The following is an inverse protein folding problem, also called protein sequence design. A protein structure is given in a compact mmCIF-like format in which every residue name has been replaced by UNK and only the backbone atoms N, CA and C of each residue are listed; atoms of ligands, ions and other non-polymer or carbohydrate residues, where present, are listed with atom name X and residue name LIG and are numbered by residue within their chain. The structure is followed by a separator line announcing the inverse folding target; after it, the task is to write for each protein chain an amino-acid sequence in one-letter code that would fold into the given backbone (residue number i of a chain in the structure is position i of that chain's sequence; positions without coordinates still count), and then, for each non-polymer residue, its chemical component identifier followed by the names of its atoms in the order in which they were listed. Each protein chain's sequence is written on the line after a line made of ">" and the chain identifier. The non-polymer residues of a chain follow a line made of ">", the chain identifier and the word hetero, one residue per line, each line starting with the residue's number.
data_IF_885774906061
#
_entry.id   IF_885774906061
#
_cell.length_a   1.000
_cell.length_b   1.000
_cell.length_c   1.000
_cell.angle_alpha   90.00
_cell.angle_beta   90.00
_cell.angle_gamma   90.00
#
_symmetry.space_group_name_H-M   'P 1'
#
loop_
_entity.id
_entity.type
_entity.pdbx_description
1 polymer ?
#
# COMPACT_ATOMS: atom_id res chain seq x y z
N UNK A 1 15.67 -3.29 -41.61
CA UNK A 1 16.42 -4.87 -41.86
C UNK A 1 16.00 -5.49 -40.45
N UNK A 2 15.20 -6.58 -40.56
CA UNK A 2 14.14 -7.60 -39.74
C UNK A 2 14.94 -8.77 -39.44
N UNK A 3 16.29 -8.93 -39.51
CA UNK A 3 17.44 -9.95 -39.48
C UNK A 3 17.87 -9.67 -38.08
N UNK A 4 17.36 -11.17 -37.21
CA UNK A 4 18.64 -11.26 -35.95
C UNK A 4 20.14 -10.91 -36.01
N UNK A 5 20.79 -10.34 -35.11
CA UNK A 5 22.04 -9.61 -35.09
C UNK A 5 22.99 -11.15 -35.05
N UNK A 6 23.28 -10.75 -35.99
CA UNK A 6 24.78 -12.24 -36.14
C UNK A 6 25.61 -11.41 -35.25
N UNK A 7 26.57 -12.60 -34.27
CA UNK A 7 26.92 -12.21 -33.20
C UNK A 7 28.27 -13.04 -33.14
N UNK A 8 28.50 -14.05 -33.91
CA UNK A 8 29.21 -15.22 -34.21
C UNK A 8 30.11 -14.72 -35.12
N UNK A 9 31.55 -14.44 -34.79
CA UNK A 9 32.38 -13.89 -35.49
C UNK A 9 34.12 -15.37 -34.83
N UNK A 10 34.88 -15.58 -36.05
CA UNK A 10 35.96 -16.27 -35.53
C UNK A 10 37.38 -15.83 -36.46
N UNK A 11 38.85 -15.45 -35.96
CA UNK A 11 39.88 -14.55 -36.20
C UNK A 11 40.72 -15.60 -36.02
N UNK A 12 41.25 -15.64 -37.31
CA UNK A 12 42.49 -16.53 -37.78
C UNK A 12 43.74 -15.39 -38.12
N UNK A 13 45.04 -16.27 -38.04
CA UNK A 13 46.36 -15.59 -38.71
C UNK A 13 46.54 -15.87 -39.85
N UNK A 14 46.27 -15.34 -40.76
CA UNK A 14 46.71 -15.87 -42.00
C UNK A 14 48.32 -15.62 -42.01
N UNK A 15 48.99 -16.50 -42.91
CA UNK A 15 50.36 -16.55 -43.22
C UNK A 15 51.04 -15.58 -44.12
N UNK A 16 52.54 -14.95 -44.49
CA UNK A 16 52.35 -13.59 -45.13
C UNK A 16 52.34 -14.28 -46.94
N UNK A 17 52.52 -15.20 -46.88
CA UNK A 17 51.89 -15.58 -47.99
C UNK A 17 50.95 -16.64 -48.58
N UNK A 18 50.25 -16.28 -47.65
CA UNK A 18 48.45 -16.73 -47.55
C UNK A 18 48.31 -18.48 -47.97
N UNK A 19 49.67 -19.65 -47.46
CA UNK A 19 49.71 -20.77 -47.84
C UNK A 19 48.69 -21.32 -47.20
N UNK A 20 48.49 -20.86 -45.50
CA UNK A 20 47.32 -21.50 -44.72
C UNK A 20 45.64 -20.88 -45.24
N UNK A 21 45.85 -20.60 -45.92
CA UNK A 21 43.93 -19.90 -45.89
C UNK A 21 43.17 -21.15 -46.40
N UNK A 22 43.11 -21.84 -46.82
CA UNK A 22 42.35 -23.19 -47.12
C UNK A 22 42.18 -23.75 -45.48
N UNK A 23 43.31 -24.49 -44.79
CA UNK A 23 43.36 -25.08 -43.53
C UNK A 23 42.84 -23.86 -42.74
N UNK A 24 42.81 -22.28 -43.17
CA UNK A 24 42.32 -20.88 -41.94
C UNK A 24 40.68 -21.50 -41.79
N UNK A 25 40.27 -21.29 -43.61
CA UNK A 25 38.49 -21.14 -43.33
C UNK A 25 38.18 -22.96 -42.66
N UNK A 26 38.73 -23.98 -42.88
CA UNK A 26 38.11 -24.85 -42.20
C UNK A 26 38.09 -24.81 -40.77
N UNK A 27 39.50 -24.61 -40.15
CA UNK A 27 39.52 -24.07 -39.01
C UNK A 27 38.49 -23.42 -38.21
N UNK A 28 38.42 -21.95 -38.76
CA UNK A 28 37.12 -21.51 -38.41
C UNK A 28 35.82 -21.30 -38.48
N UNK A 29 35.33 -22.31 -39.88
CA UNK A 29 34.00 -22.78 -40.41
C UNK A 29 33.58 -23.79 -39.42
N UNK A 30 34.79 -24.74 -38.36
CA UNK A 30 34.64 -25.68 -37.52
C UNK A 30 34.49 -25.05 -36.56
N UNK A 31 34.91 -23.81 -35.84
CA UNK A 31 34.86 -23.07 -34.74
C UNK A 31 33.14 -22.58 -34.64
N UNK A 32 32.83 -21.92 -36.15
CA UNK A 32 31.53 -21.40 -36.11
C UNK A 32 30.68 -22.46 -36.10
N UNK A 33 30.54 -23.14 -36.57
CA UNK A 33 30.00 -24.52 -36.38
C UNK A 33 29.90 -25.31 -35.51
N UNK A 34 30.95 -25.11 -34.59
CA UNK A 34 30.56 -25.67 -33.49
C UNK A 34 29.72 -25.11 -31.95
N UNK A 35 29.39 -24.33 -32.53
CA UNK A 35 28.68 -23.14 -31.44
C UNK A 35 27.57 -22.56 -31.47
N UNK A 36 26.22 -22.83 -30.84
CA UNK A 36 24.91 -22.19 -31.41
C UNK A 36 24.89 -21.16 -30.13
N UNK A 37 24.78 -19.72 -30.82
CA UNK A 37 24.25 -18.62 -29.71
C UNK A 37 22.76 -18.12 -30.09
N UNK A 38 21.54 -18.52 -28.85
CA UNK A 38 20.38 -18.13 -29.45
C UNK A 38 20.45 -16.30 -29.15
N UNK A 39 19.95 -15.58 -30.29
CA UNK A 39 19.25 -14.05 -30.59
C UNK A 39 18.08 -13.91 -30.37
N UNK A 40 17.40 -13.04 -30.39
CA UNK A 40 16.20 -11.99 -30.09
C UNK A 40 16.03 -10.98 -30.49
N UNK A 41 14.75 -10.19 -31.16
CA UNK A 41 14.54 -9.31 -31.43
C UNK A 41 14.39 -7.87 -30.23
N UNK A 42 14.03 -9.04 -28.65
CA UNK A 42 13.31 -8.35 -27.67
C UNK A 42 13.47 -6.64 -27.00
N UNK A 43 12.94 -6.47 -26.81
CA UNK A 43 13.18 -4.93 -25.92
C UNK A 43 13.16 -4.57 -24.54
N UNK A 44 13.77 -4.57 -23.90
CA UNK A 44 13.21 -4.17 -22.03
C UNK A 44 12.76 -3.19 -22.29
N UNK A 45 13.38 -2.08 -22.93
CA UNK A 45 12.24 -0.66 -23.10
C UNK A 45 11.00 -0.66 -23.63
N UNK A 46 10.44 -1.67 -24.14
CA UNK A 46 9.39 -1.52 -24.85
C UNK A 46 8.55 -2.88 -23.48
N UNK A 47 9.10 -2.84 -22.31
CA UNK A 47 8.24 -4.08 -21.30
C UNK A 47 8.45 -5.32 -21.68
N UNK A 48 9.65 -5.70 -22.42
CA UNK A 48 9.22 -7.05 -22.59
C UNK A 48 10.66 -7.61 -22.62
N UNK A 49 10.80 -8.96 -21.34
CA UNK A 49 12.15 -9.10 -21.13
C UNK A 49 12.19 -10.76 -21.42
N UNK A 50 13.44 -10.96 -22.21
CA UNK A 50 13.55 -12.95 -22.66
C UNK A 50 14.73 -13.37 -21.45
N UNK A 51 15.09 -14.62 -20.96
CA UNK A 51 15.71 -15.07 -20.67
C UNK A 51 16.16 -15.96 -20.72
N UNK A 52 17.42 -17.09 -20.87
CA UNK A 52 17.88 -18.33 -21.39
C UNK A 52 18.34 -19.35 -20.61
N UNK A 53 18.05 -20.42 -20.92
CA UNK A 53 18.81 -21.53 -20.50
C UNK A 53 19.16 -22.78 -21.06
N UNK A 54 20.49 -23.15 -21.45
CA UNK A 54 20.56 -24.47 -22.30
C UNK A 54 20.92 -25.41 -21.34
N UNK A 55 20.81 -26.35 -22.48
CA UNK A 55 21.07 -27.92 -21.86
C UNK A 55 21.53 -28.15 -23.35
N UNK A 56 22.70 -28.56 -23.45
CA UNK A 56 23.80 -29.02 -24.11
C UNK A 56 23.93 -30.25 -24.42
N UNK A 57 25.09 -31.02 -24.42
CA UNK A 57 25.30 -32.74 -24.90
C UNK A 57 25.30 -33.22 -23.52
N UNK A 58 25.81 -32.34 -22.48
CA UNK A 58 26.31 -32.82 -21.30
C UNK A 58 24.90 -33.39 -20.25
N UNK A 59 23.78 -33.33 -20.90
CA UNK A 59 22.99 -34.12 -20.42
C UNK A 59 21.68 -33.63 -19.88
N UNK A 60 22.60 -33.24 -18.44
CA UNK A 60 21.62 -33.71 -16.71
C UNK A 60 21.49 -32.10 -16.34
N UNK A 61 22.31 -30.97 -16.65
CA UNK A 61 22.20 -29.64 -16.28
C UNK A 61 21.89 -28.39 -17.02
N UNK A 62 20.43 -27.69 -16.46
CA UNK A 62 20.26 -26.14 -17.06
C UNK A 62 21.24 -25.61 -16.71
N UNK A 63 22.14 -24.33 -17.53
CA UNK A 63 23.02 -23.62 -17.34
C UNK A 63 22.06 -22.33 -17.52
N UNK A 64 22.51 -21.01 -16.77
CA UNK A 64 21.95 -19.84 -17.32
C UNK A 64 22.73 -19.25 -18.37
N UNK A 65 22.46 -19.78 -19.71
CA UNK A 65 23.30 -19.34 -20.75
C UNK A 65 22.66 -19.53 -21.63
N UNK A 66 22.65 -18.60 -22.99
CA UNK A 66 21.77 -18.51 -24.10
C UNK A 66 22.83 -19.09 -25.52
N UNK A 67 24.30 -20.04 -24.88
CA UNK A 67 25.22 -20.36 -25.62
C UNK A 67 25.24 -22.28 -25.19
N UNK A 68 25.47 -22.62 -26.39
CA UNK A 68 25.79 -24.01 -26.29
C UNK A 68 27.65 -24.17 -27.47
N UNK A 69 28.44 -24.49 -26.32
CA UNK A 69 29.64 -24.52 -27.56
C UNK A 69 30.32 -26.51 -27.39
N UNK A 70 30.93 -26.46 -28.76
CA UNK A 70 31.23 -28.39 -28.91
C UNK A 70 30.39 -28.84 -29.26
N UNK A 71 29.46 -28.52 -30.34
CA UNK A 71 28.53 -29.14 -31.25
C UNK A 71 29.18 -30.12 -32.44
N UNK A 72 28.52 -31.06 -32.89
CA UNK A 72 28.97 -31.16 -34.05
C UNK A 72 27.56 -31.48 -34.58
N UNK A 73 27.54 -32.02 -36.46
CA UNK A 73 26.45 -31.94 -37.07
C UNK A 73 25.69 -33.44 -36.91
N UNK A 74 24.38 -32.93 -36.42
CA UNK A 74 23.90 -33.99 -36.25
C UNK A 74 23.60 -34.57 -35.08
N UNK A 75 24.00 -33.61 -33.85
CA UNK A 75 23.83 -33.58 -32.46
C UNK A 75 22.43 -32.00 -31.90
N UNK A 76 21.89 -32.96 -30.59
CA UNK A 76 20.86 -31.97 -30.73
C UNK A 76 21.09 -31.59 -29.17
N UNK A 77 20.20 -29.98 -29.15
CA UNK A 77 20.53 -28.95 -27.97
C UNK A 77 19.14 -28.60 -27.55
N UNK A 78 18.62 -28.12 -26.40
CA UNK A 78 17.50 -27.51 -25.85
C UNK A 78 17.75 -26.70 -25.45
N UNK A 79 16.53 -24.86 -25.35
CA UNK A 79 16.92 -24.03 -24.99
C UNK A 79 15.80 -23.94 -24.41
N UNK A 80 15.63 -23.33 -23.33
CA UNK A 80 14.27 -23.17 -22.19
C UNK A 80 14.47 -21.44 -22.19
N UNK A 81 13.36 -20.66 -22.57
CA UNK A 81 13.33 -19.44 -23.61
C UNK A 81 12.20 -19.35 -22.04
N UNK A 82 12.64 -17.77 -21.01
CA UNK A 82 11.41 -17.37 -20.46
C UNK A 82 10.76 -15.99 -20.93
N UNK A 83 9.87 -15.65 -21.22
CA UNK A 83 9.23 -14.44 -21.45
C UNK A 83 8.90 -13.94 -20.67
N UNK A 84 9.06 -12.42 -19.48
CA UNK A 84 8.63 -11.77 -19.04
C UNK A 84 8.28 -10.45 -19.32
N UNK A 85 6.57 -9.95 -19.28
CA UNK A 85 6.23 -8.54 -19.22
C UNK A 85 6.39 -7.82 -17.31
N UNK A 86 7.71 -6.91 -17.54
CA UNK A 86 7.98 -5.91 -16.80
C UNK A 86 6.90 -4.93 -16.41
N UNK A 87 6.30 -3.96 -17.46
CA UNK A 87 5.47 -3.09 -17.20
C UNK A 87 4.85 -2.90 -18.44
N UNK A 88 3.41 -2.52 -18.35
CA UNK A 88 2.72 -2.08 -19.67
C UNK A 88 3.28 -1.00 -19.90
N UNK A 89 3.31 -1.31 -21.53
CA UNK A 89 3.71 0.00 -22.66
C UNK A 89 2.67 0.20 -23.17
N UNK A 90 2.43 1.46 -24.29
CA UNK A 90 1.18 1.53 -25.42
C UNK A 90 0.94 1.03 -26.24
N UNK A 91 2.44 0.11 -26.74
CA UNK A 91 2.40 -0.64 -28.03
C UNK A 91 2.43 -2.16 -26.82
N UNK A 92 1.13 -3.09 -27.49
CA UNK A 92 0.85 -4.33 -26.87
C UNK A 92 0.63 -5.77 -27.62
N UNK A 93 1.12 -5.26 -28.78
CA UNK A 93 1.30 -5.98 -29.97
C UNK A 93 2.62 -6.54 -30.35
N UNK A 94 3.51 -7.68 -30.11
CA UNK A 94 4.84 -7.47 -30.16
C UNK A 94 4.65 -9.04 -31.45
N UNK A 95 5.50 -8.72 -32.33
CA UNK A 95 6.15 -10.34 -33.42
C UNK A 95 7.68 -10.13 -32.54
N UNK A 96 7.69 -11.12 -31.87
CA UNK A 96 9.29 -11.30 -31.08
C UNK A 96 9.79 -12.86 -32.41
N UNK A 97 11.16 -12.65 -32.52
CA UNK A 97 12.06 -13.62 -32.92
C UNK A 97 13.03 -14.10 -32.58
N UNK A 98 12.86 -15.44 -32.27
CA UNK A 98 14.01 -15.95 -31.77
C UNK A 98 14.02 -17.26 -32.35
N UNK A 99 15.81 -17.01 -32.25
CA UNK A 99 16.64 -17.98 -33.40
C UNK A 99 18.27 -18.34 -33.05
N UNK A 100 18.91 -19.42 -33.46
CA UNK A 100 20.36 -19.17 -33.71
C UNK A 100 20.70 -18.21 -34.14
N UNK A 101 21.69 -17.53 -33.55
CA UNK A 101 22.94 -16.51 -34.47
C UNK A 101 23.49 -16.99 -35.98
N UNK A 102 23.59 -16.13 -36.91
CA UNK A 102 23.68 -16.98 -37.97
C UNK A 102 23.17 -17.80 -39.34
N UNK A 103 21.79 -18.15 -38.60
CA UNK A 103 21.12 -18.79 -39.67
C UNK A 103 19.08 -17.84 -39.33
N UNK A 104 18.87 -18.84 -40.70
CA UNK A 104 17.84 -17.73 -41.27
C UNK A 104 16.64 -18.44 -40.40
N UNK A 105 16.44 -19.59 -39.82
CA UNK A 105 15.76 -20.37 -38.94
C UNK A 105 15.38 -19.99 -37.91
N UNK A 106 14.08 -19.15 -37.71
CA UNK A 106 14.15 -18.65 -36.67
C UNK A 106 12.46 -18.79 -36.17
N UNK A 107 12.03 -19.24 -34.45
CA UNK A 107 10.69 -19.20 -33.75
C UNK A 107 10.11 -17.33 -33.80
N UNK A 108 9.01 -17.69 -34.42
CA UNK A 108 8.28 -16.60 -34.70
C UNK A 108 7.28 -16.79 -33.12
N UNK A 109 6.70 -15.29 -32.82
CA UNK A 109 6.21 -15.65 -31.15
C UNK A 109 5.04 -14.51 -31.69
N UNK A 110 4.23 -14.72 -31.21
CA UNK A 110 2.82 -12.94 -31.14
C UNK A 110 2.75 -12.75 -30.00
N UNK A 111 2.54 -11.92 -29.49
CA UNK A 111 2.99 -11.60 -28.05
C UNK A 111 1.75 -10.83 -27.86
N UNK A 112 0.47 -10.60 -27.14
CA UNK A 112 -0.40 -9.54 -27.01
C UNK A 112 -0.65 -9.39 -25.46
N UNK A 113 -0.31 -8.75 -24.85
CA UNK A 113 0.03 -7.90 -23.85
C UNK A 113 -1.00 -7.07 -23.01
N UNK A 114 -1.84 -8.20 -22.57
CA UNK A 114 -3.19 -7.93 -21.55
C UNK A 114 -2.44 -6.98 -20.22
N UNK A 115 -3.35 -5.74 -20.12
CA UNK A 115 -2.56 -4.33 -19.08
C UNK A 115 -3.89 -3.73 -18.74
N UNK A 116 -4.82 -3.60 -19.40
CA UNK A 116 -6.40 -3.29 -19.49
C UNK A 116 -7.13 -4.25 -18.66
N UNK A 117 -8.36 -3.69 -17.63
CA UNK A 117 -9.26 -4.60 -17.20
C UNK A 117 -10.21 -4.81 -18.02
N UNK A 118 -10.86 -5.79 -18.17
CA UNK A 118 -12.42 -5.80 -18.77
C UNK A 118 -13.48 -4.90 -18.57
N UNK A 119 -13.75 -4.38 -17.06
CA UNK A 119 -14.34 -3.79 -16.55
C UNK A 119 -14.11 -2.36 -16.75
N UNK A 120 -12.71 -1.71 -17.34
CA UNK A 120 -12.82 -0.64 -18.22
C UNK A 120 -12.99 -0.76 -19.65
N UNK A 121 -13.55 -1.48 -20.70
CA UNK A 121 -14.01 -1.44 -21.44
C UNK A 121 -15.61 -1.73 -21.25
N UNK A 122 -15.85 -2.93 -20.82
CA UNK A 122 -17.11 -3.19 -20.64
C UNK A 122 -17.51 -2.70 -19.32
N UNK A 123 -18.67 -2.02 -19.39
CA UNK A 123 -19.45 -2.07 -18.27
C UNK A 123 -19.77 -0.15 -17.74
N UNK A 124 -18.73 0.41 -18.53
CA UNK A 124 -18.53 1.97 -18.03
C UNK A 124 -20.31 2.55 -18.27
N UNK A 125 -20.97 3.35 -17.14
CA UNK A 125 -22.20 3.78 -17.20
C UNK A 125 -21.83 4.99 -16.59
N UNK A 126 -22.34 5.99 -18.05
CA UNK A 126 -21.84 7.34 -18.13
C UNK A 126 -22.93 8.20 -17.61
N UNK A 127 -22.46 9.18 -17.05
CA UNK A 127 -23.36 10.14 -15.74
C UNK A 127 -24.04 8.88 -15.46
N UNK A 128 -23.58 8.40 -13.87
CA UNK A 128 -23.67 7.60 -13.36
C UNK A 128 -24.67 8.46 -12.63
N UNK A 129 -25.92 8.16 -11.60
CA UNK A 129 -26.51 8.53 -10.98
C UNK A 129 -25.86 8.32 -9.73
N UNK A 130 -25.01 7.00 -9.77
CA UNK A 130 -23.76 6.69 -8.23
C UNK A 130 -22.79 8.04 -8.47
N UNK A 131 -22.78 8.72 -9.58
CA UNK A 131 -21.72 9.57 -9.39
C UNK A 131 -22.40 11.22 -9.75
N UNK A 132 -23.40 10.87 -9.13
CA UNK A 132 -24.35 12.32 -8.97
C UNK A 132 -24.52 12.69 -10.72
N UNK A 133 -24.52 11.99 -11.24
CA UNK A 133 -24.68 12.41 -12.78
C UNK A 133 -23.50 13.24 -13.36
N UNK A 134 -22.40 13.33 -13.03
CA UNK A 134 -21.27 14.41 -13.16
C UNK A 134 -20.03 13.34 -13.41
N UNK A 135 -19.92 12.11 -13.55
CA UNK A 135 -19.16 11.48 -13.75
C UNK A 135 -19.54 9.60 -14.41
N UNK A 136 -18.49 8.88 -14.90
CA UNK A 136 -19.04 8.00 -14.93
C UNK A 136 -18.49 7.04 -14.41
N UNK A 137 -19.13 5.58 -14.39
CA UNK A 137 -18.79 5.03 -13.39
C UNK A 137 -18.32 3.50 -13.98
N UNK A 138 -16.76 3.69 -13.48
CA UNK A 138 -15.57 2.41 -14.20
C UNK A 138 -15.18 1.76 -13.31
N UNK A 139 -15.53 0.34 -13.32
CA UNK A 139 -15.15 -0.54 -12.47
C UNK A 139 -15.69 0.07 -11.22
N UNK A 140 -16.80 0.13 -10.89
CA UNK A 140 -17.38 0.42 -9.43
C UNK A 140 -16.73 2.24 -9.08
N UNK A 141 -15.80 2.67 -9.52
CA UNK A 141 -15.11 4.04 -9.09
C UNK A 141 -16.00 4.74 -10.14
N UNK A 142 -16.09 6.04 -9.54
CA UNK A 142 -16.77 7.20 -10.35
C UNK A 142 -16.01 8.07 -11.00
N UNK A 143 -15.38 8.50 -12.34
CA UNK A 143 -14.83 9.44 -13.25
C UNK A 143 -15.12 10.48 -13.32
N UNK A 144 -15.12 11.94 -12.57
CA UNK A 144 -15.66 13.18 -12.04
C UNK A 144 -15.70 13.69 -13.35
N UNK A 145 -16.88 14.45 -13.95
CA UNK A 145 -16.45 14.80 -15.40
C UNK A 145 -16.15 16.80 -14.61
N UNK A 146 -14.81 17.28 -15.38
CA UNK A 146 -14.81 18.70 -14.97
C UNK A 146 -14.10 18.93 -14.18
N UNK A 147 -14.38 19.59 -12.84
CA UNK A 147 -13.62 20.00 -11.75
C UNK A 147 -14.46 19.63 -10.40
N UNK A 148 -15.23 18.48 -10.70
CA UNK A 148 -16.25 17.60 -9.87
C UNK A 148 -15.01 16.84 -9.17
N UNK A 149 -14.65 16.21 -8.02
CA UNK A 149 -13.96 16.04 -7.20
C UNK A 149 -14.88 14.48 -5.85
N UNK A 150 -14.28 13.98 -5.36
CA UNK A 150 -14.59 13.10 -4.38
C UNK A 150 -15.12 11.92 -4.85
N UNK A 151 -15.84 10.75 -3.72
CA UNK A 151 -15.82 9.59 -4.09
C UNK A 151 -17.37 9.27 -5.39
N UNK A 152 -18.02 10.04 -4.94
CA UNK A 152 -19.21 9.97 -6.13
C UNK A 152 -19.61 11.61 -6.71
N UNK A 153 -18.52 12.00 -6.93
CA UNK A 153 -18.51 13.39 -7.51
C UNK A 153 -19.49 14.36 -7.19
N UNK A 154 -19.28 14.28 -5.83
CA UNK A 154 -20.51 15.15 -5.29
C UNK A 154 -19.77 16.63 -4.35
N UNK A 155 -18.41 16.67 -4.55
CA UNK A 155 -17.69 17.81 -4.38
C UNK A 155 -17.87 19.14 -5.98
N UNK A 156 -18.10 20.05 -6.15
CA UNK A 156 -17.80 21.01 -7.07
C UNK A 156 -16.44 21.90 -6.47
N UNK A 157 -15.10 21.25 -6.88
CA UNK A 157 -13.85 21.82 -6.40
C UNK A 157 -12.88 22.51 -7.68
N UNK A 158 -13.24 23.57 -7.72
CA UNK A 158 -12.11 24.27 -9.02
C UNK A 158 -10.59 24.49 -8.42
N UNK A 159 -10.02 23.60 -9.57
CA UNK A 159 -8.43 23.56 -8.77
C UNK A 159 -7.88 22.54 -7.20
N UNK A 160 -8.94 21.57 -7.02
CA UNK A 160 -8.58 21.12 -5.80
C UNK A 160 -8.58 19.35 -6.49
N UNK A 161 -7.57 18.49 -5.85
CA UNK A 161 -7.46 17.28 -6.53
C UNK A 161 -8.03 16.50 -5.14
N UNK A 162 -8.74 15.34 -5.17
CA UNK A 162 -9.03 14.69 -4.07
C UNK A 162 -8.21 14.41 -3.45
N UNK A 163 -6.58 14.53 -3.48
CA UNK A 163 -5.54 14.15 -2.59
C UNK A 163 -5.69 15.98 -1.26
N UNK A 164 -6.17 16.75 -2.04
CA UNK A 164 -5.82 18.22 -1.10
C UNK A 164 -6.84 18.02 -0.39
N UNK A 165 -8.38 17.52 -1.09
CA UNK A 165 -9.25 17.46 -0.09
C UNK A 165 -9.34 16.99 1.19
N UNK A 166 -8.26 15.42 0.96
CA UNK A 166 -8.07 14.70 2.39
C UNK A 166 -6.91 15.12 3.01
N UNK A 167 -6.33 16.22 2.39
CA UNK A 167 -5.24 16.95 3.20
C UNK A 167 -6.68 17.83 4.51
N UNK A 168 -7.29 18.59 3.92
CA UNK A 168 -8.11 19.12 4.73
C UNK A 168 -9.03 18.01 5.86
N UNK A 169 -9.33 17.09 5.68
CA UNK A 169 -9.72 15.85 7.08
C UNK A 169 -8.30 15.68 8.12
N UNK A 170 -7.24 16.15 7.96
CA UNK A 170 -5.86 15.46 8.58
C UNK A 170 -5.90 16.56 9.57
N UNK A 171 -5.62 16.57 10.77
CA UNK A 171 -5.51 17.28 11.73
C UNK A 171 -3.87 17.81 11.82
N UNK A 172 -2.97 16.74 11.65
CA UNK A 172 -1.70 17.14 11.36
C UNK A 172 -1.59 16.16 10.11
N UNK A 173 0.07 16.26 9.40
CA UNK A 173 0.27 15.64 8.34
C UNK A 173 0.30 13.90 8.73
N UNK A 174 0.57 13.74 9.64
CA UNK A 174 0.33 12.33 10.67
C UNK A 174 -0.67 11.85 10.64
N UNK A 175 -1.71 12.66 11.16
CA UNK A 175 -3.01 12.42 11.51
C UNK A 175 -3.47 11.41 10.36
N UNK A 176 -4.27 10.17 11.24
CA UNK A 176 -5.39 9.70 10.02
C UNK A 176 -6.39 10.56 9.38
N UNK A 177 -7.11 10.13 8.60
CA UNK A 177 -8.17 11.01 7.84
C UNK A 177 -9.11 11.33 9.13
N UNK A 178 -9.92 12.23 9.35
CA UNK A 178 -10.94 12.12 10.41
C UNK A 178 -9.97 11.37 11.59
N UNK A 179 -9.10 11.30 11.97
CA UNK A 179 -8.60 10.61 13.32
C UNK A 179 -9.27 9.09 13.24
N UNK A 180 -9.45 8.63 11.55
CA UNK A 180 -9.96 7.29 11.83
C UNK A 180 -11.09 6.91 12.06
N UNK A 181 -11.98 7.99 12.88
CA UNK A 181 -13.51 7.60 13.10
C UNK A 181 -14.90 8.45 12.29
N UNK A 182 -14.42 8.42 10.75
CA UNK A 182 -14.68 9.18 10.06
C UNK A 182 -15.00 9.07 8.85
N UNK A 183 -15.30 9.40 7.96
CA UNK A 183 -14.94 9.80 6.49
C UNK A 183 -14.95 11.18 5.99
N UNK A 184 -13.79 11.84 5.09
CA UNK A 184 -13.80 12.76 4.76
C UNK A 184 -14.44 13.10 3.65
N UNK A 185 -15.40 13.82 3.53
CA UNK A 185 -16.40 14.47 2.34
C UNK A 185 -15.81 15.47 1.99
N UNK A 186 -15.92 15.63 0.88
CA UNK A 186 -15.19 17.43 0.14
C UNK A 186 -14.24 18.26 1.14
N UNK A 187 -13.69 17.63 1.84
CA UNK A 187 -12.91 17.99 3.00
C UNK A 187 -13.32 18.99 4.67
N UNK A 188 -14.44 17.92 4.59
CA UNK A 188 -15.09 17.63 6.17
C UNK A 188 -14.98 16.59 6.67
N UNK A 189 -15.08 16.62 7.93
CA UNK A 189 -15.15 15.29 8.03
C UNK A 189 -16.67 14.79 8.57
N UNK A 190 -17.23 13.56 7.65
CA UNK A 190 -18.54 13.28 8.67
C UNK A 190 -18.07 11.98 9.56
N UNK A 191 -18.23 12.31 11.40
CA UNK A 191 -17.66 11.54 12.25
C UNK A 191 -18.76 10.18 12.14
N UNK A 192 -18.69 8.78 12.26
CA UNK A 192 -18.72 7.77 12.36
C UNK A 192 -20.07 7.68 13.65
N UNK A 193 -21.05 6.55 13.31
CA UNK A 193 -22.10 7.05 14.53
C UNK A 193 -22.27 5.87 15.43
N UNK A 194 -22.52 5.72 16.25
CA UNK A 194 -21.97 4.70 17.19
C UNK A 194 -24.11 3.87 17.63
N UNK A 195 -23.94 2.65 18.07
CA UNK A 195 -24.58 1.76 18.02
C UNK A 195 -25.99 2.46 18.87
N UNK A 196 -24.95 2.74 20.15
CA UNK A 196 -25.79 3.70 21.14
C UNK A 196 -26.11 5.02 20.50
N UNK A 197 -26.91 5.74 20.63
CA UNK A 197 -27.27 7.08 20.45
C UNK A 197 -26.90 7.94 21.36
N UNK A 198 -26.48 8.04 22.53
CA UNK A 198 -26.29 8.66 23.33
C UNK A 198 -24.36 8.89 23.29
N UNK A 199 -24.17 7.60 22.97
CA UNK A 199 -22.72 7.57 22.17
C UNK A 199 -22.46 8.70 21.03
N UNK A 200 -21.63 9.61 20.75
CA UNK A 200 -21.27 10.78 20.18
C UNK A 200 -19.46 11.32 19.85
N UNK A 201 -19.21 10.65 18.39
CA UNK A 201 -18.20 11.41 18.30
C UNK A 201 -18.18 12.34 17.37
N UNK A 202 -17.16 13.46 17.64
CA UNK A 202 -17.52 14.83 17.59
C UNK A 202 -16.44 15.95 17.21
N UNK A 203 -16.14 16.43 16.70
CA UNK A 203 -14.69 17.56 16.43
C UNK A 203 -15.04 17.79 15.35
N UNK A 204 -13.89 18.79 14.40
CA UNK A 204 -13.64 19.00 12.87
C UNK A 204 -12.84 17.72 12.48
N UNK A 205 -12.21 16.69 12.59
CA UNK A 205 -11.60 16.22 12.07
C UNK A 205 -11.91 14.61 13.32
N UNK A 206 -13.30 14.29 14.02
CA UNK A 206 -14.10 13.88 14.53
C UNK A 206 -12.77 13.21 15.90
N UNK A 207 -11.94 14.08 16.27
CA UNK A 207 -11.24 14.07 17.31
C UNK A 207 -11.69 13.80 18.87
N UNK A 208 -13.13 14.22 19.10
CA UNK A 208 -13.75 14.23 20.53
C UNK A 208 -14.77 13.11 20.41
N UNK A 209 -14.62 12.92 21.77
CA UNK A 209 -15.77 11.54 22.20
C UNK A 209 -16.67 12.07 23.20
N UNK A 210 -18.07 11.54 23.51
CA UNK A 210 -18.77 11.99 25.09
C UNK A 210 -18.42 10.59 25.93
N UNK A 211 -17.73 9.62 25.64
CA UNK A 211 -18.15 7.60 26.00
C UNK A 211 -16.79 7.61 26.37
N UNK A 212 -14.90 8.12 26.43
CA UNK A 212 -14.18 7.85 26.95
C UNK A 212 -13.58 8.98 27.69
N UNK A 213 -14.43 9.23 28.42
CA UNK A 213 -13.72 9.94 29.85
C UNK A 213 -13.56 9.21 30.71
N UNK A 214 -12.80 9.90 31.83
CA UNK A 214 -12.60 9.13 33.37
C UNK A 214 -13.73 8.27 34.24
N UNK A 215 -13.59 7.43 34.38
CA UNK A 215 -14.61 6.52 35.11
C UNK A 215 -14.49 6.60 36.58
N UNK A 216 -15.11 6.38 37.69
CA UNK A 216 -15.47 6.23 39.02
C UNK A 216 -16.70 5.54 39.40
N UNK A 217 -16.47 4.23 39.74
CA UNK A 217 -17.68 3.53 40.52
C UNK A 217 -18.29 3.06 39.09
N UNK A 218 -17.40 3.10 37.75
CA UNK A 218 -18.40 2.02 36.65
C UNK A 218 -19.01 3.06 36.20
N UNK A 219 -18.84 4.86 36.53
CA UNK A 219 -19.86 5.47 35.57
C UNK A 219 -18.65 6.68 35.12
N UNK A 220 -19.69 7.19 33.89
CA UNK A 220 -18.39 8.05 33.41
C UNK A 220 -18.70 9.54 34.31
N UNK A 221 -17.58 10.32 34.46
CA UNK A 221 -17.89 11.61 35.35
C UNK A 221 -18.49 11.30 36.93
N UNK A 222 -17.75 10.57 37.45
CA UNK A 222 -18.73 9.79 38.53
C UNK A 222 -20.53 10.04 38.55
N UNK A 223 -21.05 10.37 37.30
CA UNK A 223 -22.26 10.69 37.06
C UNK A 223 -22.65 12.12 37.72
N UNK A 224 -21.24 12.71 38.02
CA UNK A 224 -21.39 13.85 38.55
C UNK A 224 -20.87 15.22 38.08
N UNK A 225 -20.70 15.06 36.19
CA UNK A 225 -20.26 15.58 35.89
C UNK A 225 -20.85 15.17 34.16
N UNK A 226 -20.25 16.34 33.10
CA UNK A 226 -21.03 15.72 32.03
C UNK A 226 -19.09 15.60 30.84
N UNK A 227 -19.07 14.59 30.73
CA UNK A 227 -17.85 14.59 29.34
C UNK A 227 -17.41 15.14 28.17
N UNK A 228 -16.48 15.90 27.99
CA UNK A 228 -16.26 16.86 27.13
C UNK A 228 -15.00 16.53 26.74
N UNK A 229 -14.70 15.62 25.09
CA UNK A 229 -13.85 15.24 24.57
C UNK A 229 -12.54 14.65 25.73
N UNK A 230 -13.05 13.75 26.38
CA UNK A 230 -12.19 12.86 27.23
C UNK A 230 -12.44 13.92 28.66
N UNK A 231 -12.76 14.56 28.65
CA UNK A 231 -12.38 15.39 30.43
C UNK A 231 -13.61 15.74 30.78
N UNK A 232 -13.82 15.69 32.13
CA UNK A 232 -15.30 15.60 33.13
C UNK A 232 -15.17 17.22 33.73
N UNK A 233 -16.48 17.38 33.08
CA UNK A 233 -16.51 18.81 33.18
C UNK A 233 -17.53 18.67 34.57
N UNK A 234 -17.42 19.08 35.59
CA UNK A 234 -17.73 18.93 37.02
C UNK A 234 -18.63 19.43 37.02
N UNK A 235 -20.25 18.90 38.14
CA UNK A 235 -21.48 19.73 38.03
C UNK A 235 -20.87 20.89 39.72
N UNK A 236 -21.47 21.70 39.93
CA UNK A 236 -21.24 22.45 41.36
C UNK A 236 -21.01 21.46 42.44
N UNK A 237 -20.03 21.82 43.46
CA UNK A 237 -19.92 20.95 44.65
C UNK A 237 -19.12 19.77 44.38
N UNK A 238 -18.54 19.24 43.25
CA UNK A 238 -17.52 18.61 42.98
C UNK A 238 -16.51 18.79 41.70
N UNK A 239 -15.49 17.70 42.56
CA UNK A 239 -13.88 17.80 41.65
C UNK A 239 -13.30 16.72 41.77
N UNK A 240 -12.11 16.69 41.39
CA UNK A 240 -11.29 15.62 40.50
C UNK A 240 -11.24 15.26 39.09
N UNK A 241 -10.72 14.73 38.66
CA UNK A 241 -10.55 14.34 37.16
C UNK A 241 -11.49 13.42 36.76
N UNK A 242 -12.23 12.42 37.20
CA UNK A 242 -13.66 12.06 37.31
C UNK A 242 -14.89 12.67 37.83
N UNK A 243 -15.12 13.65 38.67
CA UNK A 243 -15.48 13.84 39.74
C UNK A 243 -16.35 13.41 40.50
N UNK A 244 -14.85 12.58 41.07
CA UNK A 244 -15.19 11.44 42.01
C UNK A 244 -15.65 12.48 43.64
N UNK A 245 -15.25 13.86 43.66
CA UNK A 245 -14.70 14.06 45.09
C UNK A 245 -15.92 15.29 45.72
N UNK A 246 -16.54 15.29 46.25
CA UNK A 246 -17.43 15.79 47.05
C UNK A 246 -16.81 17.12 47.51
N UNK A 247 -16.79 18.68 46.91
CA UNK A 247 -16.34 19.76 47.88
C UNK A 247 -16.99 19.82 48.90
N UNK A 248 -18.37 19.40 49.27
CA UNK A 248 -18.95 19.56 50.88
C UNK A 248 -18.07 18.50 51.52
N UNK A 249 -17.97 19.18 53.30
CA UNK A 249 -17.47 18.49 54.07
C UNK A 249 -18.48 18.11 55.20
N UNK A 250 -19.62 18.06 54.79
CA UNK A 250 -21.03 17.43 55.77
C UNK A 250 -20.82 15.94 55.63
N UNK A 251 -20.22 15.21 54.99
CA UNK A 251 -19.88 13.83 55.02
C UNK A 251 -19.07 13.30 56.26
N UNK A 252 -18.26 14.71 56.42
CA UNK A 252 -16.65 14.02 56.99
C UNK A 252 -17.17 14.98 58.70
N UNK A 253 -18.49 15.39 58.94
CA UNK A 253 -18.67 16.34 60.25
C UNK A 253 -19.18 15.09 61.40
N UNK A 254 -18.59 15.19 62.35
CA UNK A 254 -19.07 14.32 63.18
C UNK A 254 -20.07 14.95 64.07
N UNK A 255 -20.79 14.22 65.36
CA UNK A 255 -21.66 14.66 66.31
C UNK A 255 -21.16 15.67 67.16
N UNK A 256 -19.94 15.63 67.47
CA UNK A 256 -19.24 16.83 68.07
C UNK A 256 -19.02 18.18 67.04
N UNK A 257 -20.07 18.25 66.18
CA UNK A 257 -19.67 19.61 65.27
C UNK A 257 -18.05 19.85 64.66
N UNK A 258 -17.25 19.01 65.12
CA UNK A 258 -15.69 19.19 64.50
C UNK A 258 -15.72 18.07 62.95
N UNK A 259 -15.15 18.27 62.17
CA UNK A 259 -14.68 17.84 60.83
C UNK A 259 -14.01 16.10 61.37
N UNK A 260 -14.15 15.62 60.51
CA UNK A 260 -13.36 14.25 61.43
C UNK A 260 -12.68 14.32 63.34
N UNK A 261 -13.49 14.87 63.96
CA UNK A 261 -13.65 14.64 65.13
C UNK A 261 -12.11 15.79 66.12
N UNK A 262 -12.27 16.67 64.88
CA UNK A 262 -10.44 17.16 65.11
C UNK A 262 -9.51 16.63 64.78
N UNK A 263 -9.73 15.10 64.67
CA UNK A 263 -8.29 14.95 64.71
C UNK A 263 -8.23 13.95 63.22
N UNK A 264 -8.35 14.41 62.43
CA UNK A 264 -8.01 14.52 61.28
C UNK A 264 -8.44 15.41 59.95
N UNK A 265 -7.85 15.22 58.44
CA UNK A 265 -8.75 16.01 57.31
C UNK A 265 -9.47 15.42 56.51
N UNK A 266 -10.35 16.36 56.00
CA UNK A 266 -11.66 15.26 55.11
C UNK A 266 -11.43 16.01 53.56
N UNK A 267 -11.25 14.08 52.97
CA UNK A 267 -10.58 14.24 51.93
C UNK A 267 -11.45 13.55 51.07
N UNK A 268 -12.03 14.49 49.78
CA UNK A 268 -13.33 13.48 49.39
C UNK A 268 -13.89 13.04 49.94
N UNK A 269 -14.82 13.56 51.08
CA UNK A 269 -15.74 13.02 51.67
C UNK A 269 -15.44 12.26 52.52
N UNK A 270 -14.26 11.82 53.01
CA UNK A 270 -13.67 10.74 53.94
C UNK A 270 -12.53 11.36 54.35
N UNK A 271 -12.74 11.07 55.92
CA UNK A 271 -11.45 11.46 56.77
C UNK A 271 -10.44 10.36 56.72
N UNK A 272 -9.41 10.98 56.46
CA UNK A 272 -7.95 10.52 56.84
C UNK A 272 -7.27 11.38 58.32
N UNK A 273 -7.41 10.71 59.03
CA UNK A 273 -6.87 10.92 60.42
C UNK A 273 -5.68 11.26 60.58
N UNK A 274 -5.22 12.15 60.87
CA UNK A 274 -3.76 12.01 61.66
C UNK A 274 -3.03 10.94 61.88
N UNK A 275 -2.10 10.06 61.53
CA UNK A 275 -1.64 8.55 62.30
C UNK A 275 -0.80 9.25 63.33
N UNK A 276 -1.63 9.25 64.35
CA UNK A 276 -0.93 8.99 65.68
C UNK A 276 -0.73 6.94 65.64
N UNK A 277 0.25 6.68 66.61
CA UNK A 277 0.98 5.42 66.89
C UNK A 277 0.25 4.97 67.07
N UNK A 278 0.14 3.29 67.46
CA UNK A 278 -0.36 2.32 67.80
C UNK A 278 -2.06 2.12 68.47
N UNK A 279 -3.31 1.88 67.85
CA UNK A 279 -4.44 1.87 69.12
C UNK A 279 -4.96 3.00 68.91
N UNK A 280 -5.89 3.17 68.28
CA UNK A 280 -7.68 2.33 67.95
C UNK A 280 -7.94 2.65 66.77
N UNK A 281 -8.43 1.62 65.88
CA UNK A 281 -8.79 1.82 64.61
C UNK A 281 -10.59 2.07 65.26
N UNK A 282 -11.36 2.79 65.41
CA UNK A 282 -12.72 2.99 65.47
C UNK A 282 -13.56 2.84 63.61
N UNK A 283 -13.95 1.24 63.30
CA UNK A 283 -14.28 1.51 61.85
C UNK A 283 -15.71 2.18 61.97
#
# INVERSE_FOLDING_TARGET
>A
SDALPDVSSSVGVLADDSRNIVTLIEEEYNKISQKIIMVDNANSSQGLRLSYRSRCLDGHTLKETNVCDGIKVGDEVSFEVTLEATHCVKERDFNLKIGPSGLDETLQVDVHVLCDCDCETDGIVYNSPICRGKGDLVCGICMCHGTNVGRHCECDAPGLSTVALDAKCKRTNESAICEGRGVCNCGVCECFERDNINEKISGQFCECDNFNCPRHDRKICAGHGTCDCGQCTCKPGWTGRACECPLSLDSCMAANGKVCNGQGECICGRCRCFSDGPGYRYS
#
